data_IF_207302200349
#
_entry.id   IF_207302200349
#
_cell.length_a   1.000
_cell.length_b   1.000
_cell.length_c   1.000
_cell.angle_alpha   90.00
_cell.angle_beta   90.00
_cell.angle_gamma   90.00
#
_symmetry.space_group_name_H-M   'P 1'
#
loop_
_entity.id
_entity.type
_entity.pdbx_description
1 polymer ?
#
# COMPACT_ATOMS: atom_id res chain seq x y z
N UNK A 1 -1.37 1.13 -15.66
CA UNK A 1 -1.71 1.31 -14.44
C UNK A 1 -1.77 2.81 -13.72
N UNK A 2 -0.77 3.37 -13.95
CA UNK A 2 -0.71 4.59 -13.13
C UNK A 2 -1.80 5.78 -13.12
N UNK A 3 -2.17 6.19 -14.59
CA UNK A 3 -3.65 6.35 -14.96
C UNK A 3 -5.01 6.14 -14.15
N UNK A 4 -5.19 4.79 -14.10
CA UNK A 4 -6.53 3.92 -13.79
C UNK A 4 -6.23 4.48 -12.43
N UNK A 5 -5.17 4.05 -11.18
CA UNK A 5 -4.98 4.13 -9.95
C UNK A 5 -5.11 5.61 -9.78
N UNK A 6 -5.44 6.31 -10.14
CA UNK A 6 -5.94 7.93 -9.73
C UNK A 6 -6.88 7.93 -10.32
N UNK A 7 -7.74 7.78 -11.11
CA UNK A 7 -8.89 8.20 -11.53
C UNK A 7 -10.05 8.26 -9.92
N UNK A 8 -9.56 7.08 -9.24
CA UNK A 8 -10.00 7.23 -8.18
C UNK A 8 -10.33 8.58 -7.19
N UNK A 9 -9.38 9.32 -7.57
CA UNK A 9 -9.26 11.16 -6.85
C UNK A 9 -10.77 11.70 -7.10
N UNK A 10 -11.29 11.29 -8.02
CA UNK A 10 -12.57 12.54 -8.15
C UNK A 10 -13.93 11.60 -6.85
N UNK A 11 -13.43 10.21 -6.36
CA UNK A 11 -14.17 10.09 -4.85
C UNK A 11 -13.57 11.33 -3.72
N UNK A 12 -12.67 11.12 -3.86
CA UNK A 12 -12.36 12.04 -2.95
C UNK A 12 -13.28 13.55 -2.15
N UNK A 13 -13.58 13.83 -3.72
CA UNK A 13 -15.10 14.80 -3.65
C UNK A 13 -16.30 14.67 -2.06
N UNK A 14 -15.97 13.21 -1.78
CA UNK A 14 -16.77 13.31 -0.60
C UNK A 14 -16.64 12.78 0.73
N UNK A 15 -16.43 13.61 1.45
CA UNK A 15 -15.43 13.48 2.91
C UNK A 15 -15.95 11.93 3.31
N UNK A 16 -14.87 11.57 4.13
CA UNK A 16 -15.18 10.08 4.77
C UNK A 16 -15.20 9.03 3.63
N UNK A 17 -16.05 8.84 2.69
CA UNK A 17 -16.46 7.66 2.14
C UNK A 17 -15.68 7.53 1.16
N UNK A 18 -15.14 8.82 0.55
CA UNK A 18 -13.79 8.62 -1.04
C UNK A 18 -12.24 7.93 -0.53
N UNK A 19 -12.38 8.40 0.46
CA UNK A 19 -10.58 7.78 0.88
C UNK A 19 -11.16 6.19 0.85
N UNK A 20 -11.63 5.64 1.76
CA UNK A 20 -11.84 3.82 2.21
C UNK A 20 -11.43 3.65 0.38
N UNK A 21 -12.51 3.54 -0.63
CA UNK A 21 -13.01 3.89 -1.75
C UNK A 21 -11.88 4.02 -2.49
N UNK A 22 -11.21 4.68 -2.42
CA UNK A 22 -10.05 4.97 -3.15
C UNK A 22 -8.57 4.42 -3.15
N UNK A 23 -8.36 4.01 -1.76
CA UNK A 23 -7.66 3.12 -1.39
C UNK A 23 -8.19 1.44 -1.69
N UNK A 24 -9.29 1.03 -1.76
CA UNK A 24 -9.51 -0.17 -2.01
C UNK A 24 -9.21 0.15 -3.62
N UNK A 25 -9.56 0.37 -4.50
CA UNK A 25 -9.53 0.65 -5.86
C UNK A 25 -8.01 0.74 -6.35
N UNK A 26 -7.23 1.46 -5.55
CA UNK A 26 -5.97 1.33 -6.20
C UNK A 26 -4.82 0.46 -5.55
N UNK A 27 -5.45 -0.02 -4.50
CA UNK A 27 -4.71 -1.28 -3.83
C UNK A 27 -4.87 -2.69 -5.23
N UNK A 28 -6.03 -2.47 -5.89
CA UNK A 28 -6.61 -3.48 -6.54
C UNK A 28 -6.01 -3.08 -8.29
N UNK A 29 -5.58 -2.23 -8.20
CA UNK A 29 -5.24 -1.73 -9.65
C UNK A 29 -3.58 -2.04 -9.65
N UNK A 30 -2.99 -1.73 -8.11
CA UNK A 30 -1.75 -2.05 -8.18
C UNK A 30 -1.56 -3.48 -8.14
N UNK A 31 -2.13 -4.34 -7.51
CA UNK A 31 -1.79 -5.61 -7.29
C UNK A 31 -1.81 -6.17 -8.89
N UNK A 32 -3.54 -5.72 -9.68
CA UNK A 32 -3.05 -6.23 -10.87
C UNK A 32 -2.36 -5.63 -11.87
N UNK A 33 -1.56 -4.22 -11.98
CA UNK A 33 -0.80 -3.76 -12.56
C UNK A 33 0.68 -4.58 -12.33
N UNK A 34 0.87 -4.88 -11.01
CA UNK A 34 2.62 -5.73 -10.80
C UNK A 34 2.56 -7.13 -11.14
N UNK A 35 1.18 -7.83 -11.32
CA UNK A 35 0.98 -9.24 -11.28
C UNK A 35 1.12 -9.40 -12.87
N UNK A 36 0.48 -8.25 -13.82
CA UNK A 36 0.46 -8.45 -15.04
C UNK A 36 2.30 -8.05 -15.53
N UNK A 37 2.99 -6.98 -15.25
CA UNK A 37 4.08 -6.27 -14.97
C UNK A 37 5.05 -7.09 -15.03
N UNK A 38 4.93 -8.09 -14.06
CA UNK A 38 6.38 -9.23 -13.48
C UNK A 38 5.58 -10.55 -14.19
N UNK A 39 4.86 -10.90 -14.83
CA UNK A 39 3.82 -11.90 -15.32
C UNK A 39 3.89 -13.24 -13.98
N UNK A 40 3.53 -13.00 -13.05
CA UNK A 40 3.79 -13.67 -11.70
C UNK A 40 2.15 -14.12 -11.31
N UNK A 41 2.35 -15.00 -10.34
CA UNK A 41 0.72 -15.00 -9.68
C UNK A 41 0.60 -14.00 -8.15
N UNK A 42 -0.78 -13.91 -8.13
CA UNK A 42 -1.18 -12.77 -7.58
C UNK A 42 -0.95 -13.03 -5.68
N UNK A 43 -0.26 -14.23 -5.73
CA UNK A 43 0.04 -14.63 -4.15
C UNK A 43 1.36 -13.82 -3.80
N UNK A 44 2.09 -14.19 -5.05
CA UNK A 44 3.56 -13.53 -5.12
C UNK A 44 3.65 -12.09 -4.77
N UNK A 45 2.74 -11.20 -5.56
CA UNK A 45 2.26 -9.72 -5.50
C UNK A 45 2.21 -9.39 -4.61
N UNK A 46 0.86 -10.09 -3.30
CA UNK A 46 0.58 -9.55 -2.44
C UNK A 46 1.59 -9.43 -1.54
N UNK A 47 2.32 -10.70 -1.31
CA UNK A 47 3.50 -10.93 -0.25
C UNK A 47 4.50 -9.19 -0.35
N UNK A 48 4.79 -9.48 -2.29
CA UNK A 48 5.42 -8.41 -2.29
C UNK A 48 5.23 -6.90 -1.91
N UNK A 49 3.73 -6.82 -1.59
CA UNK A 49 2.98 -5.55 -1.74
C UNK A 49 3.14 -5.45 0.05
N UNK A 50 3.17 -6.13 0.82
CA UNK A 50 3.39 -6.12 2.16
C UNK A 50 4.77 -6.08 2.50
N UNK A 51 5.57 -5.99 1.77
CA UNK A 51 7.17 -6.09 1.90
C UNK A 51 7.20 -4.54 3.00
N UNK A 52 7.20 -3.10 2.25
CA UNK A 52 7.18 -1.66 2.52
C UNK A 52 6.54 -1.52 3.72
N UNK A 53 5.63 -2.29 3.98
CA UNK A 53 4.87 -2.03 4.98
C UNK A 53 5.69 -2.67 6.32
N UNK A 54 5.90 -4.07 6.17
CA UNK A 54 6.88 -5.15 7.17
C UNK A 54 7.74 -4.26 7.64
N UNK A 55 8.38 -3.40 6.42
CA UNK A 55 10.04 -3.04 6.60
C UNK A 55 9.32 -1.64 7.29
N UNK A 56 8.68 -0.59 7.39
CA UNK A 56 8.31 0.37 8.05
C UNK A 56 7.94 -0.09 9.51
N UNK A 57 7.31 -0.83 9.50
CA UNK A 57 6.88 -1.37 11.14
C UNK A 57 8.54 -1.96 11.95
N UNK A 58 9.56 -2.78 10.95
CA UNK A 58 10.53 -2.79 11.92
C UNK A 58 11.01 -1.84 11.86
N UNK A 59 11.15 -0.61 11.16
CA UNK A 59 12.04 0.63 11.28
C UNK A 59 11.79 1.51 12.57
N UNK A 60 10.24 1.37 12.74
CA UNK A 60 9.97 1.79 13.76
C UNK A 60 9.81 1.47 15.37
N UNK A 61 9.62 0.32 15.24
CA UNK A 61 9.81 -0.80 16.26
C UNK A 61 11.24 -0.53 16.95
N UNK A 62 12.28 -0.61 15.69
CA UNK A 62 13.76 -0.40 15.73
C UNK A 62 14.19 0.92 16.92
N UNK A 63 13.60 1.56 16.26
CA UNK A 63 13.71 3.33 16.86
C UNK A 63 13.10 3.24 18.09
N UNK A 64 12.16 2.76 18.07
CA UNK A 64 11.18 3.19 19.57
C UNK A 64 12.00 2.11 20.83
N UNK A 65 12.82 0.83 20.24
CA UNK A 65 13.40 0.20 21.04
C UNK A 65 14.65 1.18 21.49
N UNK A 66 15.15 1.56 20.58
CA UNK A 66 16.60 2.27 21.00
C UNK A 66 16.32 3.35 21.78
N UNK A 67 15.42 4.02 21.35
CA UNK A 67 15.19 5.09 21.92
C UNK A 67 14.64 4.88 24.05
N UNK A 68 13.76 4.13 24.10
CA UNK A 68 13.34 3.78 25.28
C UNK A 68 14.66 2.85 26.31
N UNK A 69 16.00 2.52 25.90
CA UNK A 69 16.61 1.95 26.03
C UNK A 69 17.69 2.60 26.41
N UNK A 70 17.90 4.23 26.08
CA UNK A 70 18.07 5.17 26.03
C UNK A 70 17.64 6.34 27.54
N UNK A 71 16.52 5.90 27.53
CA UNK A 71 15.61 7.06 28.77
C UNK A 71 16.16 6.62 30.34
#
# INVERSE_FOLDING_TARGET
VMAYSQATRVWSLIPFIGSPIGWVWRSIVQIVGLKEAHETSYGRIVVAFLIPLVMLIVVIAAGAFFFISRL
#
